data_IF_680472054970
#
_entry.id   IF_680472054970
#
_cell.length_a   1.000
_cell.length_b   1.000
_cell.length_c   1.000
_cell.angle_alpha   90.00
_cell.angle_beta   90.00
_cell.angle_gamma   90.00
#
_symmetry.space_group_name_H-M   'P 1'
#
loop_
_entity.id
_entity.type
_entity.pdbx_description
1 polymer ?
#
# COMPACT_ATOMS: atom_id res chain seq x y z
N UNK A 1 20.16 17.00 -0.30
CA UNK A 1 18.40 16.91 0.17
C UNK A 1 18.50 16.42 1.81
N UNK A 2 17.92 17.53 2.65
CA UNK A 2 17.68 16.51 3.60
C UNK A 2 16.37 15.85 3.89
N UNK A 3 16.50 14.93 4.08
CA UNK A 3 15.11 13.78 3.98
C UNK A 3 15.15 13.41 5.49
N UNK A 4 14.12 13.30 6.11
CA UNK A 4 13.48 13.37 7.72
C UNK A 4 13.75 10.92 7.23
N UNK A 5 13.54 10.56 8.43
CA UNK A 5 13.49 8.78 8.60
C UNK A 5 12.29 8.91 7.79
N UNK A 6 11.10 9.82 8.22
CA UNK A 6 10.04 8.98 7.41
C UNK A 6 9.31 9.55 6.12
N UNK A 7 10.17 10.18 6.00
CA UNK A 7 10.67 10.79 4.35
C UNK A 7 11.45 9.50 3.73
N UNK A 8 12.30 9.23 3.99
CA UNK A 8 12.84 8.11 3.13
C UNK A 8 12.56 6.61 3.05
N UNK A 9 11.61 6.20 4.60
CA UNK A 9 10.53 5.52 4.69
C UNK A 9 9.33 4.85 3.54
N UNK A 10 8.81 6.64 3.22
CA UNK A 10 7.94 6.67 2.39
C UNK A 10 8.19 6.90 0.54
N UNK A 11 9.68 7.09 0.66
CA UNK A 11 10.25 6.82 -0.82
C UNK A 11 10.71 5.33 -0.83
N UNK A 12 11.08 4.55 0.10
CA UNK A 12 11.19 3.08 -0.02
C UNK A 12 9.97 2.27 -0.49
N UNK A 13 8.82 3.06 0.25
CA UNK A 13 7.26 2.33 -0.12
C UNK A 13 6.94 2.34 -1.55
N UNK A 14 7.62 3.84 -1.82
CA UNK A 14 7.09 3.95 -3.46
C UNK A 14 8.37 3.58 -4.53
N UNK A 15 9.16 3.22 -4.39
CA UNK A 15 10.08 2.38 -4.81
C UNK A 15 9.48 0.52 -5.26
N UNK A 16 9.65 0.25 -3.95
CA UNK A 16 8.69 -0.91 -4.14
C UNK A 16 7.65 -0.96 -4.33
N UNK A 17 7.09 0.33 -4.51
CA UNK A 17 5.62 -0.28 -5.61
C UNK A 17 5.80 -0.08 -6.69
N UNK A 18 6.84 0.54 -7.38
CA UNK A 18 6.81 0.36 -8.49
C UNK A 18 7.85 -0.94 -8.93
N UNK A 19 8.46 -1.40 -8.08
CA UNK A 19 8.65 -2.54 -8.47
C UNK A 19 8.09 -3.45 -8.66
N UNK A 20 6.84 -4.12 -7.60
CA UNK A 20 5.86 -4.75 -7.50
C UNK A 20 4.76 -4.47 -8.76
N UNK A 21 4.61 -3.44 -9.40
CA UNK A 21 4.02 -2.91 -10.11
C UNK A 21 4.53 -3.60 -11.90
N UNK A 22 6.18 -3.86 -11.67
CA UNK A 22 6.93 -4.07 -13.21
C UNK A 22 6.83 -5.68 -13.05
N UNK A 23 6.37 -6.01 -11.75
CA UNK A 23 6.17 -7.56 -11.81
C UNK A 23 4.82 -7.68 -11.94
N UNK A 24 4.14 -7.75 -11.85
CA UNK A 24 2.32 -7.62 -11.86
C UNK A 24 2.42 -7.27 -13.80
N UNK A 25 2.71 -6.18 -14.04
CA UNK A 25 3.12 -6.25 -16.00
C UNK A 25 3.43 -7.06 -16.71
N UNK A 26 4.56 -8.22 -16.07
CA UNK A 26 4.81 -9.03 -16.86
C UNK A 26 4.07 -10.52 -16.04
N UNK A 27 3.40 -10.55 -15.62
CA UNK A 27 2.92 -11.76 -14.77
C UNK A 27 3.33 -12.17 -14.26
N UNK A 28 4.14 -11.81 -13.29
CA UNK A 28 4.73 -12.06 -12.21
C UNK A 28 4.15 -12.19 -10.77
N UNK A 29 3.43 -13.15 -10.03
CA UNK A 29 2.94 -13.63 -8.65
C UNK A 29 3.44 -12.00 -7.59
N UNK A 30 2.92 -11.22 -6.86
CA UNK A 30 3.24 -10.41 -5.59
C UNK A 30 3.73 -11.58 -4.16
N UNK A 31 5.21 -11.40 -3.63
CA UNK A 31 5.36 -11.76 -2.60
C UNK A 31 4.70 -10.83 -1.39
N UNK A 32 5.22 -11.12 -0.14
CA UNK A 32 4.65 -10.31 1.08
C UNK A 32 4.80 -8.57 0.76
N UNK A 33 5.97 -8.48 0.90
CA UNK A 33 7.10 -7.28 0.85
C UNK A 33 5.96 -6.24 -0.21
N UNK A 34 5.83 -6.97 -1.73
CA UNK A 34 5.27 -5.99 -2.76
C UNK A 34 3.80 -6.07 -2.66
N UNK A 35 3.20 -6.98 -2.34
CA UNK A 35 1.62 -6.75 -1.84
C UNK A 35 1.02 -5.31 -0.99
N UNK A 36 2.21 -5.13 0.28
CA UNK A 36 1.99 -4.65 1.32
C UNK A 36 2.62 -3.24 0.66
N UNK A 37 3.24 -3.17 -0.30
CA UNK A 37 3.85 -2.11 -0.60
C UNK A 37 3.34 -1.17 -1.51
N UNK A 38 2.46 -2.07 -2.52
CA UNK A 38 1.23 -1.88 -3.43
C UNK A 38 0.24 -0.51 -2.52
N UNK A 39 -0.40 -1.75 -1.78
CA UNK A 39 -1.53 -1.45 -0.79
C UNK A 39 -1.19 -0.16 -0.25
N UNK A 40 -0.01 0.38 0.48
CA UNK A 40 0.48 1.11 1.13
C UNK A 40 0.73 2.54 0.31
N UNK A 41 1.04 2.10 -1.09
CA UNK A 41 1.46 3.41 -1.90
C UNK A 41 0.10 3.84 -2.50
N UNK A 42 -1.13 2.78 -2.74
CA UNK A 42 -2.34 3.47 -2.87
C UNK A 42 -2.54 4.32 -1.82
N UNK A 43 -2.45 4.01 -0.47
CA UNK A 43 -3.16 4.45 0.97
C UNK A 43 -2.34 6.49 0.87
N UNK A 44 -0.92 6.25 0.47
CA UNK A 44 -0.38 7.10 0.81
C UNK A 44 -0.72 8.47 -0.37
N UNK A 45 -0.62 7.87 -1.70
CA UNK A 45 -1.25 8.81 -2.65
C UNK A 45 -2.57 9.41 -2.66
N UNK A 46 -3.36 8.25 -2.43
CA UNK A 46 -5.15 8.99 -2.24
C UNK A 46 -5.24 10.16 -1.03
N UNK A 47 -4.36 9.86 0.40
CA UNK A 47 -4.28 10.92 0.75
C UNK A 47 -4.10 11.97 0.61
N UNK A 48 -2.65 11.62 -0.07
CA UNK A 48 -2.48 13.04 -1.03
C UNK A 48 -3.29 14.10 -1.51
N UNK A 49 -3.85 12.76 -2.30
CA UNK A 49 -4.92 13.62 -3.58
C UNK A 49 -6.44 14.41 -2.56
N UNK A 50 -6.45 13.93 -1.35
CA UNK A 50 -7.13 14.57 -0.84
C UNK A 50 -8.56 13.37 -0.25
N UNK A 51 -8.19 12.16 -0.48
CA UNK A 51 -9.24 11.24 0.07
C UNK A 51 -9.50 10.98 0.92
N UNK A 52 -10.41 10.57 1.36
CA UNK A 52 -10.98 10.39 3.24
C UNK A 52 -10.22 9.04 3.28
N UNK A 53 -9.92 9.04 4.73
CA UNK A 53 -9.44 7.77 5.66
C UNK A 53 -10.83 6.45 5.11
N UNK A 54 -11.67 6.98 5.13
CA UNK A 54 -12.89 5.80 5.13
C UNK A 54 -12.72 5.43 3.63
N UNK A 55 -12.99 6.39 2.67
CA UNK A 55 -12.09 6.22 1.42
C UNK A 55 -11.33 4.74 1.29
N UNK A 56 -10.17 5.47 1.81
CA UNK A 56 -8.73 4.73 1.70
C UNK A 56 -8.96 3.26 2.27
N UNK A 57 -9.84 3.15 3.30
CA UNK A 57 -9.80 1.79 4.23
C UNK A 57 -10.62 1.15 3.07
N UNK A 58 -11.63 1.49 2.49
CA UNK A 58 -12.45 0.50 1.91
C UNK A 58 -11.90 0.37 0.44
N UNK A 59 -10.98 1.00 -0.24
CA UNK A 59 -10.66 1.09 -1.16
C UNK A 59 -9.40 0.22 -1.29
N UNK A 60 -8.74 0.33 -0.35
CA UNK A 60 -7.48 -0.79 0.05
C UNK A 60 -7.57 -1.72 0.01
N UNK A 61 -8.59 -2.18 -0.08
CA UNK A 61 -9.11 -3.67 -0.16
C UNK A 61 -9.32 -4.38 -1.36
N UNK A 62 -9.09 -3.17 -2.16
CA UNK A 62 -9.08 -3.67 -3.54
C UNK A 62 -8.21 -3.32 -4.40
N UNK A 63 -6.88 -2.80 -4.13
CA UNK A 63 -5.66 -2.78 -4.86
C UNK A 63 -5.12 -3.98 -5.36
N UNK A 64 -5.23 -5.33 -4.71
CA UNK A 64 -4.81 -6.19 -4.99
C UNK A 64 -5.42 -7.45 -4.63
N UNK A 65 -5.77 -7.98 -5.58
CA UNK A 65 -6.34 -9.32 -6.08
C UNK A 65 -5.70 -10.65 -4.88
N UNK A 66 -6.21 -11.52 -4.46
CA UNK A 66 -5.75 -12.77 -4.90
C UNK A 66 -4.68 -13.41 -5.67
N UNK A 67 -5.61 -13.74 -6.94
CA UNK A 67 -4.58 -13.90 -7.93
C UNK A 67 -3.41 -13.52 -8.71
N UNK A 68 -3.43 -12.03 -7.64
CA UNK A 68 -1.77 -11.33 -7.66
C UNK A 68 -0.91 -11.63 -6.74
N UNK A 69 -1.34 -12.59 -6.12
CA UNK A 69 -0.87 -13.17 -5.03
C UNK A 69 -0.05 -13.95 -5.14
N UNK A 70 1.73 -14.77 -4.91
CA UNK A 70 1.63 -16.00 -4.31
C UNK A 70 1.08 -16.74 -3.09
N UNK A 71 0.53 -18.41 -3.22
CA UNK A 71 -0.24 -19.13 -2.35
C UNK A 71 0.12 -18.40 -0.99
N UNK A 72 -0.48 -18.49 -0.36
CA UNK A 72 -0.24 -18.03 0.98
C UNK A 72 -0.24 -16.74 1.28
N UNK A 73 -0.30 -15.57 0.69
CA UNK A 73 -0.20 -14.58 0.47
C UNK A 73 -0.73 -13.63 1.88
N UNK A 74 -2.15 -13.71 0.82
CA UNK A 74 -3.27 -13.15 1.51
C UNK A 74 -3.53 -13.61 2.89
N UNK A 75 -3.02 -14.80 3.16
CA UNK A 75 -3.78 -15.36 4.70
C UNK A 75 -2.47 -14.65 5.64
N UNK A 76 -1.70 -14.32 5.32
CA UNK A 76 -0.17 -13.54 6.04
C UNK A 76 -0.72 -12.59 6.47
N UNK A 77 -1.37 -11.77 5.97
CA UNK A 77 -1.71 -10.29 5.67
C UNK A 77 -3.07 -10.07 6.33
N UNK A 78 -3.27 -9.91 7.46
CA UNK A 78 -4.40 -9.42 7.93
C UNK A 78 -4.83 -7.88 8.16
N UNK A 79 -3.72 -7.50 8.45
CA UNK A 79 -3.88 -5.59 8.32
C UNK A 79 -2.59 -5.03 7.79
N UNK A 80 -3.22 -4.01 7.08
CA UNK A 80 -2.17 -3.03 6.65
C UNK A 80 -2.36 -1.73 7.02
N UNK A 81 -1.30 -0.96 7.84
CA UNK A 81 -1.43 -0.08 8.71
C UNK A 81 -0.06 0.76 8.16
N UNK A 82 -1.29 2.43 7.71
CA UNK A 82 0.12 3.23 6.98
C UNK A 82 -0.55 4.64 7.57
N UNK A 83 0.76 5.43 8.08
CA UNK A 83 0.66 6.83 8.60
C UNK A 83 1.01 7.41 7.16
N UNK A 84 -0.24 8.62 7.02
CA UNK A 84 -0.66 9.14 5.77
C UNK A 84 -0.90 10.17 6.44
N UNK A 85 0.15 11.55 5.17
CA UNK A 85 -0.61 12.97 4.98
C UNK A 85 -1.43 13.40 4.63
N UNK A 86 -3.01 13.33 5.11
CA UNK A 86 -3.85 14.24 4.69
C UNK A 86 -3.75 15.99 4.36
N UNK A 87 -3.90 16.41 3.35
CA UNK A 87 -4.74 17.81 3.70
C UNK A 87 -4.56 18.71 4.69
N UNK A 88 -5.62 18.17 6.21
CA UNK A 88 -5.93 18.26 7.17
C UNK A 88 -5.09 17.71 8.42
N UNK A 89 -3.89 17.35 8.03
CA UNK A 89 -2.55 16.78 9.01
C UNK A 89 -2.68 15.14 8.86
N UNK A 90 -1.55 14.27 9.55
CA UNK A 90 -1.54 13.45 9.51
C UNK A 90 -2.15 12.35 10.46
N UNK A 91 -2.52 11.34 9.68
CA UNK A 91 -3.79 10.27 9.76
C UNK A 91 -2.99 8.64 10.01
N UNK A 92 -3.86 7.59 10.66
CA UNK A 92 -3.47 6.03 10.34
C UNK A 92 -4.13 5.75 9.58
N UNK A 93 -4.20 4.77 9.23
CA UNK A 93 -5.01 4.01 7.82
C UNK A 93 -4.46 2.97 8.09
N UNK A 94 -5.72 2.22 8.82
CA UNK A 94 -5.82 0.99 8.52
C UNK A 94 -7.07 -0.01 7.77
N UNK A 95 -6.36 -0.67 6.97
CA UNK A 95 -6.81 -1.46 5.89
C UNK A 95 -7.20 -2.94 6.20
N UNK A 96 -8.55 -3.53 6.85
CA UNK A 96 -8.45 -4.85 7.28
C UNK A 96 -8.71 -5.82 6.39
N UNK A 97 -8.35 -7.63 6.01
CA UNK A 97 -8.18 -8.02 5.12
C UNK A 97 -8.09 -7.50 3.87
N UNK A 98 -6.69 -7.21 4.20
CA UNK A 98 -6.64 -5.97 2.47
C UNK A 98 -6.43 -7.14 0.83
N UNK A 99 -6.34 -7.87 1.22
CA UNK A 99 -6.58 -8.52 0.03
C UNK A 99 -7.41 -10.34 -0.09
N UNK A 100 -8.32 -10.10 -0.67
CA UNK A 100 -9.80 -10.82 -0.52
C UNK A 100 -10.13 -12.32 -1.63
#
# INVERSE_FOLDING_TARGET
MNLTPREKDKMLIAVAAMVARRRLERGVKLNHPEAVALISDFILEGARDGRTVADLMRDGAHVVTRAQCMDGIPEMIHDIQVEATFPDGTKLVTVHEPIR
#
